data_IF_666383174077
#
_entry.id   IF_666383174077
#
_cell.length_a   1.000
_cell.length_b   1.000
_cell.length_c   1.000
_cell.angle_alpha   90.00
_cell.angle_beta   90.00
_cell.angle_gamma   90.00
#
_symmetry.space_group_name_H-M   'P 1'
#
loop_
_entity.id
_entity.type
_entity.pdbx_description
1 polymer ?
#
# COMPACT_ATOMS: atom_id res chain seq x y z
N UNK A 1 -5.49 0.09 0.09
CA UNK A 1 -4.06 0.29 -0.22
C UNK A 1 -3.50 0.22 -1.42
N UNK A 2 -2.28 1.29 -1.98
CA UNK A 2 -2.20 0.79 -3.71
C UNK A 2 -0.59 0.67 -3.81
N UNK A 3 -0.22 -0.27 -4.45
CA UNK A 3 1.39 0.36 -5.25
C UNK A 3 1.19 0.52 -6.09
N UNK A 4 2.28 2.19 -6.77
CA UNK A 4 2.19 2.75 -7.94
C UNK A 4 3.52 2.73 -8.26
N UNK A 5 3.91 2.63 -9.64
CA UNK A 5 5.10 3.44 -10.19
C UNK A 5 5.36 4.29 -9.88
N UNK A 6 6.46 5.31 -9.65
CA UNK A 6 6.51 7.13 -9.15
C UNK A 6 6.51 6.93 -10.54
N UNK A 7 6.84 6.74 -11.93
CA UNK A 7 7.06 7.63 -13.39
C UNK A 7 5.49 8.07 -13.93
N UNK A 8 4.71 6.33 -13.79
CA UNK A 8 3.75 6.50 -14.51
C UNK A 8 2.58 6.50 -13.85
N UNK A 9 2.19 6.35 -12.26
CA UNK A 9 1.36 6.01 -11.61
C UNK A 9 0.55 4.79 -12.04
N UNK A 10 0.95 4.14 -12.69
CA UNK A 10 0.41 3.25 -12.53
C UNK A 10 0.55 1.82 -11.85
N UNK A 11 -1.07 0.89 -11.84
CA UNK A 11 -0.41 0.25 -10.48
C UNK A 11 0.46 -1.02 -11.15
N UNK A 12 0.98 -1.49 -10.17
CA UNK A 12 2.26 -2.37 -10.19
C UNK A 12 2.36 -3.39 -8.64
N UNK A 13 3.09 -4.82 -9.06
CA UNK A 13 3.24 -5.70 -8.11
C UNK A 13 2.00 -6.14 -8.13
N UNK A 14 1.64 -6.79 -6.74
CA UNK A 14 -0.03 -7.82 -6.21
C UNK A 14 0.74 -7.46 -4.70
N UNK A 15 -0.61 -8.11 -4.01
CA UNK A 15 -0.69 -7.75 -3.18
C UNK A 15 -0.99 -9.40 -2.43
N UNK A 16 -0.41 -10.33 -1.77
CA UNK A 16 -1.19 -11.28 -0.93
C UNK A 16 -2.03 -10.91 0.64
N UNK A 17 -3.20 -12.19 0.08
CA UNK A 17 -4.67 -11.69 0.91
C UNK A 17 -3.63 -12.46 2.31
N UNK A 18 -3.60 -12.04 3.12
CA UNK A 18 -3.02 -11.85 4.79
C UNK A 18 -4.37 -12.22 5.95
N UNK A 19 -3.96 -12.66 7.16
CA UNK A 19 -4.77 -12.43 8.40
C UNK A 19 -5.14 -11.04 8.43
N UNK A 20 -6.82 -10.88 8.57
CA UNK A 20 -7.03 -9.62 8.45
C UNK A 20 -7.25 -8.98 7.49
N UNK A 21 -6.57 -9.19 6.17
CA UNK A 21 -6.45 -8.29 4.93
C UNK A 21 -7.61 -9.04 3.91
N UNK A 22 -7.73 -7.59 2.77
CA UNK A 22 -8.66 -8.53 1.72
C UNK A 22 -7.66 -7.91 0.68
N UNK A 23 -7.82 -8.50 -0.13
CA UNK A 23 -7.37 -8.01 -2.23
C UNK A 23 -8.90 -7.73 -2.38
N UNK A 24 -8.19 -6.30 -3.06
CA UNK A 24 -9.37 -6.28 -4.18
C UNK A 24 -8.90 -5.84 -5.68
N UNK A 25 -8.56 -6.98 -6.39
CA UNK A 25 -8.07 -7.50 -7.73
C UNK A 25 -8.74 -6.19 -8.71
N UNK A 26 -10.01 -5.77 -8.71
CA UNK A 26 -10.43 -5.07 -9.78
C UNK A 26 -9.87 -3.56 -9.62
N UNK A 27 -8.99 -3.07 -8.36
CA UNK A 27 -8.14 -1.94 -8.38
C UNK A 27 -6.77 -2.05 -7.78
N UNK A 28 -6.61 -2.83 -8.08
CA UNK A 28 -4.88 -3.36 -7.88
C UNK A 28 -4.36 -3.01 -6.26
N UNK A 29 -5.49 -3.46 -5.31
CA UNK A 29 -5.64 -2.87 -3.51
C UNK A 29 -5.74 -3.96 -2.93
N UNK A 30 -5.36 -3.23 -1.42
CA UNK A 30 -5.57 -4.58 -0.74
C UNK A 30 -6.49 -3.43 0.84
N UNK A 31 -6.75 -4.04 1.56
CA UNK A 31 -7.75 -3.69 2.70
C UNK A 31 -7.59 -4.56 4.12
N UNK A 32 -8.14 -3.62 5.29
CA UNK A 32 -8.47 -4.35 6.33
C UNK A 32 -10.09 -5.75 5.90
N UNK A 33 -9.65 -6.54 6.44
CA UNK A 33 -11.21 -7.51 6.32
C UNK A 33 -12.41 -7.33 7.56
N UNK A 34 -12.37 -6.47 8.57
CA UNK A 34 -13.29 -6.11 9.38
C UNK A 34 -13.09 -4.41 10.15
N UNK A 35 -14.23 -4.18 10.47
CA UNK A 35 -14.23 -2.65 11.18
C UNK A 35 -13.58 -2.55 12.43
N UNK A 36 -13.30 -3.40 13.18
CA UNK A 36 -12.64 -2.96 13.95
C UNK A 36 -11.42 -2.30 14.64
N UNK A 37 -11.30 -1.52 15.74
CA UNK A 37 -10.27 -0.90 15.50
C UNK A 37 -8.88 -1.16 15.37
N UNK A 38 -7.95 -0.43 15.25
CA UNK A 38 -7.01 -0.95 14.79
C UNK A 38 -5.88 -0.09 14.83
N UNK A 39 -4.97 -0.45 16.12
CA UNK A 39 -3.51 0.36 16.27
C UNK A 39 -2.47 0.23 15.12
N UNK A 40 -2.35 -0.89 14.42
CA UNK A 40 -1.65 -1.03 13.34
C UNK A 40 -2.04 -2.07 12.25
N UNK A 41 -1.93 -2.09 10.83
CA UNK A 41 -1.92 -3.04 10.02
C UNK A 41 -0.66 -3.52 8.92
N UNK A 42 -0.39 -4.40 9.01
CA UNK A 42 0.32 -5.05 8.42
C UNK A 42 -0.22 -5.89 6.96
N UNK A 43 0.76 -5.68 5.63
CA UNK A 43 0.21 -5.35 4.44
C UNK A 43 1.23 -5.84 3.59
N UNK A 44 1.02 -7.10 2.83
CA UNK A 44 2.13 -7.75 1.85
C UNK A 44 2.59 -7.52 0.52
N UNK A 45 3.38 -6.47 0.23
CA UNK A 45 3.34 -6.46 -1.58
C UNK A 45 4.62 -6.95 -2.09
N UNK A 46 4.69 -7.79 -3.29
CA UNK A 46 5.50 -8.67 -4.35
C UNK A 46 5.53 -7.40 -5.08
N UNK A 47 6.66 -7.13 -5.24
CA UNK A 47 7.54 -6.73 -6.44
C UNK A 47 6.83 -7.33 -7.91
N UNK A 48 6.90 -6.86 -8.93
CA UNK A 48 6.92 -7.21 -10.56
C UNK A 48 8.18 -7.95 -10.60
N UNK A 49 7.89 -8.68 -11.51
CA UNK A 49 9.36 -9.92 -11.72
C UNK A 49 9.90 -9.01 -12.86
N UNK A 50 9.00 -8.47 -13.90
CA UNK A 50 9.43 -8.18 -15.39
C UNK A 50 9.91 -6.47 -15.29
N UNK A 51 9.92 -6.15 -14.43
CA UNK A 51 10.59 -4.38 -14.43
C UNK A 51 10.99 -3.98 -12.76
N UNK A 52 12.16 -3.45 -12.81
CA UNK A 52 12.60 -2.75 -12.06
C UNK A 52 12.15 -0.68 -12.09
N UNK A 53 12.54 -0.06 -10.07
CA UNK A 53 12.13 1.22 -10.83
C UNK A 53 11.38 1.58 -9.19
N UNK A 54 11.45 2.72 -8.78
CA UNK A 54 10.46 3.42 -7.79
C UNK A 54 9.43 3.20 -7.73
N UNK A 55 8.77 2.57 -6.15
CA UNK A 55 7.42 2.38 -6.30
C UNK A 55 7.16 3.21 -5.18
N UNK A 56 5.70 3.88 -5.19
CA UNK A 56 5.27 4.40 -3.78
C UNK A 56 4.18 3.63 -3.38
N UNK A 57 3.96 4.06 -1.83
CA UNK A 57 2.32 3.41 -1.64
C UNK A 57 1.58 4.33 -1.30
N UNK A 58 0.18 4.28 -1.19
CA UNK A 58 -1.00 5.05 -0.93
C UNK A 58 -2.35 4.53 -0.85
N UNK A 59 -2.89 5.40 0.16
CA UNK A 59 -4.29 4.73 0.55
C UNK A 59 -5.06 5.48 1.01
N UNK A 60 -6.59 4.99 1.52
CA UNK A 60 -7.29 5.65 2.25
C UNK A 60 -6.86 5.04 3.85
N UNK A 61 -7.30 6.26 4.97
CA UNK A 61 -7.37 5.59 6.48
C UNK A 61 -8.69 6.46 7.17
N UNK A 62 -9.61 5.38 7.22
CA UNK A 62 -10.72 5.75 7.77
C UNK A 62 -11.25 4.99 9.16
N UNK A 63 -11.70 6.60 10.05
CA UNK A 63 -11.62 6.30 11.82
C UNK A 63 -13.47 6.08 11.52
N UNK A 64 -13.93 7.35 11.04
CA UNK A 64 -15.23 6.92 10.73
C UNK A 64 -15.90 7.91 9.74
N UNK A 65 -17.20 7.71 9.60
CA UNK A 65 -17.77 8.16 7.90
C UNK A 65 -17.30 10.06 8.34
N UNK A 66 -17.23 10.57 9.34
CA UNK A 66 -17.15 11.93 9.05
C UNK A 66 -15.39 11.98 9.22
N UNK A 67 -14.46 11.43 9.81
CA UNK A 67 -13.08 11.48 10.05
C UNK A 67 -12.05 10.52 9.10
N UNK A 68 -11.90 10.79 7.90
CA UNK A 68 -10.96 9.91 6.79
C UNK A 68 -10.03 10.51 6.56
N UNK A 69 -9.00 10.06 6.30
CA UNK A 69 -7.57 10.62 5.27
C UNK A 69 -7.22 10.45 3.86
N UNK A 70 -7.33 10.68 2.82
CA UNK A 70 -7.09 9.71 1.18
C UNK A 70 -6.36 10.33 1.01
N UNK A 71 -5.92 10.24 -0.01
CA UNK A 71 -4.64 9.76 -1.22
C UNK A 71 -3.61 9.82 -0.08
N UNK A 72 -3.19 9.44 0.95
CA UNK A 72 -1.90 9.39 1.70
C UNK A 72 -0.85 8.61 1.13
N UNK A 73 -0.18 9.49 0.85
CA UNK A 73 1.37 8.86 0.56
C UNK A 73 2.38 8.81 1.92
N UNK A 74 2.51 7.28 1.70
CA UNK A 74 3.47 6.56 2.31
C UNK A 74 4.86 7.34 2.51
N UNK A 75 5.57 7.60 3.26
CA UNK A 75 6.91 8.47 2.75
C UNK A 75 8.01 7.36 2.98
N UNK A 76 9.00 7.31 1.88
CA UNK A 76 10.07 6.66 1.51
C UNK A 76 10.56 6.81 2.69
N UNK A 77 11.01 5.67 3.33
CA UNK A 77 12.45 5.80 4.39
C UNK A 77 13.59 6.07 3.29
N UNK A 78 14.12 7.42 4.02
CA UNK A 78 15.41 7.66 3.79
C UNK A 78 16.34 6.75 3.12
N UNK A 79 16.71 6.43 1.96
CA UNK A 79 18.15 5.53 1.48
C UNK A 79 18.94 5.75 2.68
N UNK A 80 19.01 5.07 3.77
CA UNK A 80 19.99 4.92 4.30
C UNK A 80 21.13 4.78 3.75
N UNK A 81 22.26 5.48 3.41
CA UNK A 81 23.30 5.67 2.46
C UNK A 81 23.91 4.55 2.51
N UNK A 82 24.67 3.67 1.47
CA UNK A 82 25.59 2.74 1.71
C UNK A 82 26.42 2.98 2.55
N UNK A 83 26.60 2.19 3.12
CA UNK A 83 27.98 2.45 3.87
C UNK A 83 29.02 1.87 3.66
N UNK A 84 29.48 2.60 2.68
CA UNK A 84 31.19 2.33 2.02
C UNK A 84 32.24 1.31 2.88
#
# INVERSE_FOLDING_TARGET
LQARDAQTNEWIGSWYETPNTKTIPECSSVTHADNRDKQQATFVWQAPKDRQGQVYFTGTIVKNYGTFWSSVVASTPEAKGRYV
#
